data_IF_975914372000
#
_entry.id   IF_975914372000
#
_cell.length_a   1.000
_cell.length_b   1.000
_cell.length_c   1.000
_cell.angle_alpha   90.00
_cell.angle_beta   90.00
_cell.angle_gamma   90.00
#
_symmetry.space_group_name_H-M   'P 1'
#
loop_
_entity.id
_entity.type
_entity.pdbx_description
1 polymer ?
#
# COMPACT_ATOMS: atom_id res chain seq x y z
N UNK A 1 -26.58 11.01 10.53
CA UNK A 1 -25.68 11.16 9.53
C UNK A 1 -25.29 9.89 8.92
N UNK A 2 -24.98 9.74 8.04
CA UNK A 2 -24.38 8.37 7.49
C UNK A 2 -23.35 7.88 7.76
N UNK A 3 -23.84 6.20 8.03
CA UNK A 3 -22.41 5.72 8.63
C UNK A 3 -21.99 5.36 7.11
N UNK A 4 -20.38 5.01 7.12
CA UNK A 4 -19.97 4.34 6.24
C UNK A 4 -19.11 2.67 6.67
N UNK A 5 -19.25 1.59 5.99
CA UNK A 5 -18.89 0.73 6.29
C UNK A 5 -17.24 0.52 5.84
N UNK A 6 -16.06 0.53 6.40
CA UNK A 6 -14.48 0.40 4.80
C UNK A 6 -14.57 -0.90 4.88
N UNK A 7 -14.41 -1.14 3.36
CA UNK A 7 -14.54 -2.92 3.11
C UNK A 7 -12.89 -3.10 2.33
N UNK A 8 -12.20 -2.05 2.81
CA UNK A 8 -10.29 -1.69 1.65
C UNK A 8 -9.79 -2.97 2.62
N UNK A 9 -10.23 -3.42 3.64
CA UNK A 9 -9.13 -4.33 5.15
C UNK A 9 -10.34 -4.78 5.73
N UNK A 10 -9.35 -6.00 6.54
CA UNK A 10 -10.48 -7.05 6.99
C UNK A 10 -10.48 -6.02 8.32
N UNK A 11 -9.43 -5.01 8.62
CA UNK A 11 -9.91 -3.77 10.04
C UNK A 11 -11.59 -3.83 10.27
N UNK A 12 -12.42 -3.88 8.63
CA UNK A 12 -14.07 -3.56 8.61
C UNK A 12 -14.66 -2.29 9.45
N UNK A 13 -14.00 -1.28 9.72
CA UNK A 13 -14.14 -0.10 10.03
C UNK A 13 -15.04 0.81 9.94
N UNK A 14 -16.63 1.04 10.92
CA UNK A 14 -17.23 1.65 11.07
C UNK A 14 -17.42 2.58 11.10
N UNK A 15 -17.56 4.12 10.63
CA UNK A 15 -16.91 5.13 10.61
C UNK A 15 -18.35 6.40 10.37
N UNK A 16 -18.63 6.98 11.76
CA UNK A 16 -19.69 8.12 11.43
C UNK A 16 -18.88 9.28 10.49
N UNK A 17 -19.32 10.46 10.02
CA UNK A 17 -18.90 11.36 9.84
C UNK A 17 -18.37 12.00 10.19
N UNK A 18 -16.72 12.86 9.79
CA UNK A 18 -15.62 12.87 10.57
C UNK A 18 -15.14 11.79 11.37
N UNK A 19 -14.98 10.63 11.49
CA UNK A 19 -14.11 9.57 11.87
C UNK A 19 -13.60 8.97 10.83
N UNK A 20 -12.23 8.85 11.53
CA UNK A 20 -11.28 8.29 10.99
C UNK A 20 -11.20 6.49 11.43
N UNK A 21 -10.20 5.60 9.75
CA UNK A 21 -10.02 4.11 10.15
C UNK A 21 -9.23 4.03 10.67
N UNK A 22 -8.71 2.78 11.78
CA UNK A 22 -8.02 2.14 11.96
C UNK A 22 -6.87 2.88 11.69
N UNK A 23 -6.45 2.70 10.39
CA UNK A 23 -5.49 3.28 9.97
C UNK A 23 -4.41 4.61 9.45
N UNK A 24 -5.65 5.23 10.61
CA UNK A 24 -5.51 6.98 10.35
C UNK A 24 -5.80 7.95 8.73
N UNK A 25 -5.53 7.23 7.90
CA UNK A 25 -5.30 7.95 6.59
C UNK A 25 -6.41 7.54 5.39
N UNK A 26 -7.91 7.12 6.07
CA UNK A 26 -9.13 7.34 5.39
C UNK A 26 -10.03 7.70 6.52
N UNK A 27 -11.03 8.28 6.26
CA UNK A 27 -11.68 9.11 6.48
C UNK A 27 -13.26 9.02 6.09
N UNK A 28 -14.48 9.34 6.59
CA UNK A 28 -15.65 9.11 6.23
C UNK A 28 -16.25 11.12 6.19
N UNK A 29 -16.39 11.48 4.88
CA UNK A 29 -16.41 12.78 4.42
C UNK A 29 -17.79 12.78 3.70
N UNK A 30 -19.00 13.24 4.03
CA UNK A 30 -19.97 13.71 3.00
C UNK A 30 -20.52 12.50 3.29
N UNK A 31 -20.68 11.11 3.57
CA UNK A 31 -21.06 9.95 3.42
C UNK A 31 -19.91 9.22 2.69
N UNK A 32 -19.15 9.45 2.63
CA UNK A 32 -18.13 8.79 1.25
C UNK A 32 -16.45 8.40 1.99
N UNK A 33 -16.35 7.07 2.11
CA UNK A 33 -15.26 6.98 2.24
C UNK A 33 -13.96 7.88 1.59
N UNK A 34 -13.11 8.50 2.09
CA UNK A 34 -11.86 8.88 1.21
C UNK A 34 -10.67 9.15 1.90
N UNK A 35 -9.70 8.82 1.07
CA UNK A 35 -8.28 8.69 1.61
C UNK A 35 -8.01 10.34 1.65
N UNK A 36 -6.74 10.19 2.90
CA UNK A 36 -6.24 12.10 3.07
C UNK A 36 -5.09 12.03 2.73
N UNK A 37 -4.82 11.29 2.27
CA UNK A 37 -3.35 11.17 1.84
C UNK A 37 -3.11 10.49 -0.10
N UNK A 38 -4.06 10.83 -1.25
CA UNK A 38 -3.99 10.92 -1.77
C UNK A 38 -3.20 12.29 -2.56
N UNK A 39 -2.18 11.99 -3.67
CA UNK A 39 -1.24 12.96 -3.78
C UNK A 39 -0.31 13.45 -2.88
N UNK A 40 -0.20 13.05 -1.66
CA UNK A 40 0.41 13.15 -0.34
C UNK A 40 1.53 12.11 0.05
N UNK A 41 2.27 11.92 -1.00
CA UNK A 41 3.79 11.11 -0.12
C UNK A 41 4.36 11.99 0.99
N UNK A 42 4.91 11.01 1.84
CA UNK A 42 5.72 11.46 2.62
C UNK A 42 6.93 10.73 2.77
N UNK A 43 7.55 10.21 1.75
CA UNK A 43 8.62 9.02 1.25
C UNK A 43 8.55 8.78 -0.22
N UNK A 44 9.76 9.66 -0.57
CA UNK A 44 10.34 9.34 -2.27
C UNK A 44 11.28 9.05 -2.61
N UNK A 45 12.07 7.70 -2.71
CA UNK A 45 13.17 7.44 -3.14
C UNK A 45 13.05 6.27 -4.72
N UNK A 46 14.70 7.19 -5.43
CA UNK A 46 14.79 5.94 -6.23
C UNK A 46 15.62 4.52 -5.57
N UNK A 47 15.48 3.57 -5.81
CA UNK A 47 15.67 2.82 -4.49
C UNK A 47 16.16 1.56 -5.54
N UNK A 48 17.31 0.94 -5.86
CA UNK A 48 17.43 -0.73 -6.19
C UNK A 48 16.32 -1.21 -6.20
N UNK A 49 15.81 -2.38 -6.66
CA UNK A 49 14.29 -3.10 -6.74
C UNK A 49 14.85 -4.48 -5.34
N UNK A 50 16.02 -4.39 -5.38
CA UNK A 50 16.07 -5.28 -4.01
C UNK A 50 15.67 -4.88 -2.83
N UNK A 51 15.96 -3.54 -2.47
CA UNK A 51 15.34 -2.86 -1.34
C UNK A 51 13.89 -2.85 -0.75
N UNK A 52 13.43 -3.58 -1.80
CA UNK A 52 12.02 -4.21 -1.82
C UNK A 52 11.93 -5.34 -1.78
N UNK A 53 12.64 -6.07 -1.22
CA UNK A 53 13.30 -7.55 -1.31
C UNK A 53 12.56 -8.55 -2.78
N UNK A 54 12.52 -8.10 -3.69
CA UNK A 54 12.63 -8.23 -4.77
C UNK A 54 13.74 -8.74 -5.58
N UNK A 55 13.74 -9.96 -5.37
CA UNK A 55 15.25 -10.51 -6.46
C UNK A 55 15.19 -11.31 -7.35
N UNK A 56 13.91 -11.40 -7.55
CA UNK A 56 13.52 -12.31 -9.16
C UNK A 56 12.83 -11.17 -10.38
N UNK A 57 12.01 -10.06 -9.72
CA UNK A 57 11.39 -9.35 -10.37
C UNK A 57 12.61 -8.30 -10.59
N UNK A 58 12.59 -7.81 -12.38
CA UNK A 58 13.63 -6.89 -12.72
C UNK A 58 15.17 -6.73 -11.44
N UNK A 59 16.05 -7.87 -11.37
CA UNK A 59 17.12 -7.43 -10.81
C UNK A 59 18.12 -6.44 -11.42
N UNK A 60 18.57 -5.73 -10.69
CA UNK A 60 19.41 -4.56 -10.85
C UNK A 60 18.92 -2.95 -11.40
N UNK A 61 17.69 -3.07 -11.34
CA UNK A 61 16.97 -2.16 -12.16
C UNK A 61 16.55 -1.23 -10.51
N UNK A 62 16.54 -0.06 -11.47
CA UNK A 62 16.27 1.31 -10.08
C UNK A 62 14.60 0.87 -10.34
N UNK A 63 13.60 1.16 -8.36
CA UNK A 63 12.64 1.64 -8.46
C UNK A 63 11.93 2.67 -8.10
N UNK A 64 11.05 3.70 -8.45
CA UNK A 64 10.65 4.61 -7.84
C UNK A 64 9.60 4.70 -6.68
N UNK A 65 10.54 4.70 -5.64
CA UNK A 65 9.58 4.12 -4.65
C UNK A 65 8.94 5.31 -3.22
N UNK A 66 7.58 4.94 -3.33
CA UNK A 66 6.97 6.56 -2.20
C UNK A 66 5.77 5.43 -1.77
N UNK A 67 5.63 5.95 -0.54
CA UNK A 67 5.03 5.72 0.84
C UNK A 67 4.37 7.09 1.37
N UNK A 68 2.60 6.77 1.93
CA UNK A 68 1.94 7.47 2.63
C UNK A 68 1.84 7.58 4.32
N UNK A 69 1.73 8.93 5.31
CA UNK A 69 1.05 8.11 6.14
C UNK A 69 0.21 7.14 6.62
N UNK A 70 0.36 6.49 7.46
CA UNK A 70 -0.69 5.24 8.16
C UNK A 70 -0.19 3.99 7.37
N UNK A 71 -0.69 3.09 8.30
CA UNK A 71 -0.44 1.44 7.88
C UNK A 71 -1.83 0.97 8.34
N UNK A 72 -2.22 -0.19 7.85
CA UNK A 72 -3.55 -0.94 8.31
C UNK A 72 -2.95 -1.67 9.50
N UNK A 73 -1.92 -1.70 9.84
CA UNK A 73 -1.13 -2.98 10.84
C UNK A 73 -0.45 -1.93 11.58
N UNK A 74 -0.21 -2.89 12.75
CA UNK A 74 0.74 -1.56 14.05
C UNK A 74 1.64 -2.30 14.33
N UNK A 75 2.59 -2.73 13.73
CA UNK A 75 3.54 -3.52 13.80
C UNK A 75 4.67 -3.13 14.98
N UNK A 76 4.66 -4.34 15.71
CA UNK A 76 5.21 -3.52 17.13
C UNK A 76 7.42 -3.40 16.64
N UNK A 77 7.46 -3.66 15.91
CA UNK A 77 8.87 -3.77 14.75
C UNK A 77 9.02 -3.37 14.14
N UNK A 78 8.16 -2.06 14.06
CA UNK A 78 7.90 -1.36 12.47
C UNK A 78 8.67 -0.41 12.39
N UNK A 79 10.00 -0.97 11.29
CA UNK A 79 11.18 0.27 10.95
C UNK A 79 10.77 1.00 10.48
N UNK A 80 9.34 1.47 10.07
CA UNK A 80 9.06 2.60 9.21
C UNK A 80 7.60 3.25 10.10
N UNK A 81 7.77 3.13 11.78
CA UNK A 81 6.84 3.99 12.33
C UNK A 81 6.66 4.86 12.24
N UNK A 82 7.28 5.75 12.32
CA UNK A 82 7.28 7.38 11.58
C UNK A 82 6.56 7.40 10.74
N UNK A 83 6.44 7.28 9.90
CA UNK A 83 4.78 7.57 9.06
C UNK A 83 4.06 6.46 8.98
N UNK A 84 4.25 5.04 9.19
CA UNK A 84 3.34 4.19 9.11
C UNK A 84 2.26 4.60 10.61
N UNK A 85 2.35 4.49 11.82
CA UNK A 85 1.77 4.82 12.39
C UNK A 85 1.58 6.38 13.26
N UNK A 86 2.01 7.37 12.35
CA UNK A 86 1.05 8.80 12.32
C UNK A 86 -0.18 8.70 11.58
N UNK A 87 -0.60 10.27 12.47
CA UNK A 87 -1.44 10.71 11.38
C UNK A 87 -0.71 11.45 10.16
N UNK A 88 -1.84 11.71 9.30
CA UNK A 88 -1.06 12.19 7.61
C UNK A 88 -0.50 13.93 8.10
N UNK A 89 -1.00 14.39 9.10
CA UNK A 89 -0.91 15.48 9.58
C UNK A 89 0.23 15.80 10.29
N UNK A 90 0.47 14.53 10.72
CA UNK A 90 2.03 14.94 11.65
C UNK A 90 3.42 14.10 10.84
N UNK A 91 3.27 14.34 9.85
CA UNK A 91 3.84 13.55 8.74
C UNK A 91 4.11 14.95 7.94
N UNK A 92 5.82 15.00 7.59
CA UNK A 92 5.98 15.83 6.28
C UNK A 92 5.48 15.45 5.11
N UNK A 93 4.57 15.74 4.33
CA UNK A 93 4.02 15.58 3.30
C UNK A 93 4.22 16.40 1.88
N UNK A 94 4.53 15.78 0.83
CA UNK A 94 5.02 16.30 -0.46
C UNK A 94 3.70 16.85 -1.49
N UNK A 95 3.56 17.37 -2.47
CA UNK A 95 2.08 17.50 -2.80
C UNK A 95 2.66 17.16 -4.27
N UNK A 96 2.73 15.73 -4.88
CA UNK A 96 2.89 14.75 -5.84
C UNK A 96 1.88 13.98 -6.50
N UNK A 97 1.46 14.75 -7.36
CA UNK A 97 0.16 13.98 -8.62
C UNK A 97 0.84 12.67 -9.21
N UNK A 98 -0.54 11.70 -9.22
CA UNK A 98 0.33 10.55 -10.44
C UNK A 98 1.29 11.02 -11.26
N UNK A 99 1.24 11.81 -12.02
CA UNK A 99 1.61 12.35 -13.21
C UNK A 99 3.01 12.69 -12.74
N UNK A 100 3.20 13.76 -11.63
CA UNK A 100 4.55 13.81 -11.05
C UNK A 100 5.10 12.38 -10.58
N UNK A 101 4.87 11.90 -9.90
CA UNK A 101 5.67 10.27 -9.45
C UNK A 101 6.08 9.69 -10.46
N UNK A 102 4.97 9.76 -12.06
CA UNK A 102 5.42 9.12 -12.97
C UNK A 102 6.60 9.59 -13.61
N UNK A 103 6.60 10.80 -13.91
CA UNK A 103 7.72 11.70 -14.43
C UNK A 103 8.69 11.50 -13.01
N UNK A 104 9.15 11.68 -11.88
CA UNK A 104 9.97 11.55 -11.30
C UNK A 104 10.88 10.30 -11.56
N UNK A 105 9.93 9.13 -11.93
CA UNK A 105 10.36 7.66 -12.13
C UNK A 105 11.21 7.46 -13.80
N UNK A 106 10.58 8.38 -14.89
CA UNK A 106 11.55 8.46 -15.48
C UNK A 106 12.94 9.25 -16.01
N UNK A 107 13.03 10.41 -15.05
CA UNK A 107 13.75 11.28 -15.13
C UNK A 107 14.63 10.56 -13.96
N UNK A 108 14.51 9.77 -13.02
CA UNK A 108 15.54 8.71 -12.30
C UNK A 108 15.74 7.83 -12.89
N UNK A 109 15.26 7.08 -14.28
CA UNK A 109 15.94 6.15 -15.04
C UNK A 109 14.99 5.13 -14.52
N UNK A 110 13.91 4.70 -13.48
CA UNK A 110 13.55 3.54 -12.84
C UNK A 110 12.64 2.74 -13.95
N UNK A 111 12.89 1.66 -13.71
CA UNK A 111 11.79 0.47 -14.42
C UNK A 111 10.31 0.30 -14.00
N UNK A 112 10.45 0.70 -12.87
CA UNK A 112 8.95 0.64 -11.89
C UNK A 112 8.66 1.42 -11.43
N UNK A 113 7.49 1.49 -10.36
CA UNK A 113 7.36 2.05 -9.11
C UNK A 113 6.81 1.68 -8.51
N UNK A 114 7.48 1.57 -7.12
CA UNK A 114 6.99 0.91 -5.71
C UNK A 114 6.08 1.47 -4.72
N UNK A 115 5.11 1.31 -4.59
CA UNK A 115 4.56 1.97 -3.65
C UNK A 115 4.37 0.55 -2.34
N UNK A 116 5.18 1.39 -1.27
CA UNK A 116 6.59 0.41 -0.64
C UNK A 116 6.13 1.42 1.23
N UNK A 117 7.09 1.06 2.01
CA UNK A 117 7.87 1.15 2.84
C UNK A 117 6.32 1.21 4.77
N UNK A 118 5.36 1.70 4.29
CA UNK A 118 4.02 1.89 5.16
C UNK A 118 3.48 0.73 4.56
N UNK A 119 1.80 1.15 3.33
CA UNK A 119 1.09 0.09 3.12
C UNK A 119 0.46 1.11 1.74
N UNK A 120 0.51 0.11 0.47
CA UNK A 120 -0.18 0.49 -0.41
C UNK A 120 -2.21 0.63 0.14
N UNK A 121 -2.72 -0.58 0.38
CA UNK A 121 -3.23 -0.62 0.75
C UNK A 121 -4.29 0.48 1.53
N UNK A 122 -3.57 1.27 1.91
CA UNK A 122 -4.33 2.82 2.59
C UNK A 122 -4.78 3.70 1.88
N UNK A 123 -3.79 4.02 0.43
CA UNK A 123 -3.60 4.88 -0.29
C UNK A 123 -4.18 3.83 -1.85
N UNK A 124 -4.78 3.16 -1.78
CA UNK A 124 -5.08 2.68 -2.89
C UNK A 124 -5.61 3.15 -4.08
N UNK A 125 -6.39 4.33 -4.16
CA UNK A 125 -7.17 4.82 -5.11
C UNK A 125 -5.36 5.61 -5.56
N UNK A 126 -4.79 6.55 -4.92
CA UNK A 126 -3.36 7.10 -5.40
C UNK A 126 -2.50 6.28 -5.78
N UNK A 127 -2.36 5.15 -5.66
CA UNK A 127 -1.84 3.79 -6.08
C UNK A 127 -2.39 3.48 -7.32
N UNK A 128 -3.83 3.06 -7.53
CA UNK A 128 -4.11 3.01 -9.11
C UNK A 128 -4.05 4.21 -10.09
N UNK A 129 -4.16 5.27 -9.10
CA UNK A 129 -4.19 6.42 -10.53
C UNK A 129 -2.41 6.27 -11.01
N UNK A 130 -1.22 6.59 -10.05
CA UNK A 130 -0.28 6.26 -10.45
C UNK A 130 0.19 4.60 -11.42
N UNK A 131 -0.57 3.97 -11.44
CA UNK A 131 -0.54 2.91 -12.10
C UNK A 131 -1.39 3.00 -13.46
N UNK A 132 -2.53 3.59 -13.30
CA UNK A 132 -3.22 3.94 -14.47
C UNK A 132 -1.78 4.70 -15.60
N UNK A 133 -1.31 5.87 -14.90
CA UNK A 133 -0.42 6.98 -16.11
C UNK A 133 1.04 6.11 -15.94
N UNK A 134 1.85 5.29 -15.42
CA UNK A 134 2.86 4.82 -15.48
C UNK A 134 2.66 3.83 -16.29
N UNK A 135 1.44 3.51 -16.58
CA UNK A 135 1.15 2.13 -17.95
C UNK A 135 1.09 2.96 -19.37
N UNK A 136 0.62 4.08 -19.43
CA UNK A 136 0.83 4.98 -20.62
C UNK A 136 2.33 5.27 -21.06
N UNK A 137 3.81 4.71 -20.01
CA UNK A 137 4.72 5.04 -19.88
C UNK A 137 5.66 3.81 -19.67
N UNK A 138 5.06 3.10 -19.99
CA UNK A 138 5.57 1.53 -19.85
C UNK A 138 6.64 1.29 -18.80
N UNK A 139 6.29 1.42 -17.77
CA UNK A 139 7.21 1.47 -16.33
C UNK A 139 6.04 0.92 -15.47
N UNK A 140 6.71 -0.19 -14.83
CA UNK A 140 6.00 -1.53 -14.10
C UNK A 140 5.76 -0.81 -12.43
N UNK A 141 4.79 -1.57 -12.53
CA UNK A 141 4.15 -1.10 -11.14
C UNK A 141 3.87 -2.40 -10.18
N UNK A 142 5.04 -1.83 -8.76
CA UNK A 142 5.07 -2.75 -7.33
C UNK A 142 4.44 -2.53 -6.69
N UNK A 143 3.50 -3.73 -5.64
CA UNK A 143 3.84 -3.22 -4.11
C UNK A 143 4.55 -4.35 -3.32
N UNK A 144 4.98 -3.56 -2.40
CA UNK A 144 5.12 -4.33 -0.91
C UNK A 144 4.03 -3.68 -0.12
N UNK A 145 3.43 -5.24 0.12
CA UNK A 145 2.57 -4.98 1.32
C UNK A 145 2.46 -6.44 2.91
N UNK A 146 2.10 -6.16 3.15
CA UNK A 146 1.73 -7.25 4.43
C UNK A 146 0.35 -8.14 3.93
N UNK A 147 -0.35 -7.34 3.04
CA UNK A 147 -1.18 -8.66 2.52
C UNK A 147 -2.32 -8.49 3.44
N UNK A 148 -2.56 -7.34 3.99
CA UNK A 148 -4.25 -7.76 4.78
C UNK A 148 -4.82 -6.54 4.50
N UNK A 149 -5.45 -6.72 3.01
CA UNK A 149 -6.21 -6.53 2.32
C UNK A 149 -7.95 -7.68 2.16
N UNK A 150 -8.73 -6.71 1.84
CA UNK A 150 -10.08 -7.75 1.43
C UNK A 150 -9.92 -8.46 0.33
N UNK A 151 -10.74 -9.93 -0.04
CA UNK A 151 -10.44 -9.87 -1.68
C UNK A 151 -11.09 -9.10 -2.50
N UNK A 152 -11.55 -8.66 -2.65
CA UNK A 152 -12.95 -7.45 -3.74
C UNK A 152 -11.69 -6.94 -4.27
N UNK A 153 -10.86 -5.88 -2.96
CA UNK A 153 -9.74 -4.95 -3.51
C UNK A 153 -8.28 -5.49 -3.85
N UNK A 154 -8.26 -6.81 -3.40
CA UNK A 154 -7.19 -7.29 -3.92
C UNK A 154 -7.54 -7.78 -5.46
N UNK A 155 -8.45 -8.48 -6.05
CA UNK A 155 -8.51 -8.52 -6.70
C UNK A 155 -8.39 -7.52 -8.24
N UNK A 156 -8.78 -6.36 -7.75
CA UNK A 156 -8.67 -4.93 -8.65
C UNK A 156 -7.67 -4.41 -8.53
N UNK A 157 -6.49 -4.62 -6.98
CA UNK A 157 -5.12 -4.48 -7.36
C UNK A 157 -4.65 -5.02 -8.51
N UNK A 158 -4.75 -6.38 -8.26
CA UNK A 158 -4.64 -7.68 -8.99
C UNK A 158 -4.45 -7.16 -10.60
N UNK A 159 -5.92 -6.17 -10.91
CA UNK A 159 -5.61 -5.81 -12.79
C UNK A 159 -4.55 -4.39 -13.24
N UNK A 160 -3.78 -4.33 -11.60
CA UNK A 160 -2.83 -2.95 -12.20
C UNK A 160 -1.62 -2.97 -11.61
N UNK A 161 -1.24 -4.06 -11.35
CA UNK A 161 -0.35 -4.86 -10.74
C UNK A 161 0.49 -5.30 -11.62
N UNK A 162 1.99 -5.38 -11.93
CA UNK A 162 2.63 -6.25 -12.28
C UNK A 162 3.28 -7.08 -11.37
N UNK A 163 4.10 -7.28 -10.47
CA UNK A 163 4.46 -7.64 -9.25
C UNK A 163 3.35 -7.02 -7.52
N UNK A 164 4.07 -8.19 -6.88
CA UNK A 164 3.32 -8.05 -6.04
C UNK A 164 4.82 -8.64 -4.71
N UNK A 165 4.57 -7.86 -3.54
CA UNK A 165 5.93 -8.71 -2.76
C UNK A 165 5.04 -8.70 -1.39
N UNK A 166 4.62 -9.94 -0.97
CA UNK A 166 4.14 -10.02 0.16
C UNK A 166 4.77 -10.25 1.38
N UNK A 167 4.76 -9.32 2.66
CA UNK A 167 5.55 -9.45 4.12
C UNK A 167 4.46 -10.57 4.34
N UNK A 168 5.12 -11.74 4.61
CA UNK A 168 4.68 -12.80 5.57
C UNK A 168 5.30 -12.60 7.01
N UNK A 169 4.60 -12.07 8.04
CA UNK A 169 5.29 -11.78 8.86
C UNK A 169 5.41 -12.86 10.02
N UNK A 170 4.97 -13.72 10.47
CA UNK A 170 4.78 -14.37 10.90
C UNK A 170 3.88 -16.05 10.81
N UNK A 171 3.89 -17.21 11.59
CA UNK A 171 3.41 -18.54 10.91
C UNK A 171 1.99 -18.71 11.78
N UNK A 172 2.22 -17.65 12.64
CA UNK A 172 0.60 -18.02 14.01
C UNK A 172 -0.21 -17.34 14.36
N UNK A 173 -1.70 -17.13 14.44
CA UNK A 173 -2.00 -15.72 15.01
C UNK A 173 -2.13 -15.23 16.01
N UNK A 174 -1.28 -15.99 17.26
CA UNK A 174 -1.01 -15.31 18.25
C UNK A 174 0.44 -14.22 17.85
N UNK A 175 1.14 -14.55 16.54
CA UNK A 175 2.23 -13.26 16.25
C UNK A 175 1.16 -12.07 15.72
N UNK A 176 0.33 -12.74 15.02
CA UNK A 176 -0.51 -11.41 14.39
C UNK A 176 -1.47 -10.42 15.40
N UNK A 177 -1.65 -10.92 16.45
CA UNK A 177 -2.35 -10.67 17.09
C UNK A 177 -1.78 -10.12 18.52
N UNK A 178 -0.53 -10.04 18.79
CA UNK A 178 -0.15 -9.56 19.80
C UNK A 178 1.37 -8.81 19.43
N UNK A 179 1.68 -9.17 17.97
CA UNK A 179 3.07 -8.53 17.53
C UNK A 179 2.46 -7.32 16.42
N UNK A 180 1.84 -7.70 15.16
CA UNK A 180 1.25 -7.09 14.23
C UNK A 180 -0.02 -6.09 14.53
N UNK A 181 -0.69 -6.57 15.42
CA UNK A 181 -2.12 -6.27 15.40
C UNK A 181 -2.90 -6.67 14.02
N UNK A 182 -2.81 -7.53 13.95
CA UNK A 182 -3.94 -8.22 12.45
C UNK A 182 -4.01 -9.74 12.80
N UNK A 183 -4.72 -10.37 12.21
CA UNK A 183 -4.86 -11.99 11.84
C UNK A 183 -3.86 -12.27 10.61
N UNK A 184 -3.86 -13.66 10.43
CA UNK A 184 -2.99 -14.05 9.70
C UNK A 184 -3.97 -14.82 8.70
N UNK A 185 -5.35 -15.25 8.53
CA UNK A 185 -6.20 -15.65 8.11
C UNK A 185 -6.34 -15.24 6.87
N UNK A 186 -6.65 -13.18 6.79
CA UNK A 186 -6.91 -12.55 5.65
C UNK A 186 -5.21 -12.73 4.63
N UNK A 187 -4.00 -12.42 5.42
CA UNK A 187 -2.40 -12.71 4.62
C UNK A 187 -2.34 -13.76 3.60
N UNK A 188 -2.93 -15.26 4.35
CA UNK A 188 -3.14 -16.16 3.80
C UNK A 188 -4.08 -16.31 2.41
N UNK A 189 -5.18 -15.52 2.77
CA UNK A 189 -6.55 -16.01 1.46
C UNK A 189 -5.59 -14.51 0.81
N UNK A 190 -4.83 -13.74 0.74
CA UNK A 190 -4.41 -12.78 -0.14
C UNK A 190 -3.02 -13.41 -0.19
N UNK A 191 -2.59 -13.81 -0.16
CA UNK A 191 -1.17 -15.12 -0.78
C UNK A 191 -1.89 -16.45 -2.10
N UNK A 192 -2.50 -16.69 -1.65
CA UNK A 192 -3.47 -17.96 -2.31
C UNK A 192 -4.13 -17.13 -3.86
N UNK A 193 -4.83 -15.93 -3.28
CA UNK A 193 -5.36 -15.32 -4.52
C UNK A 193 -4.51 -14.78 -5.14
N UNK A 194 -3.23 -14.13 -4.82
CA UNK A 194 -2.61 -13.22 -5.86
C UNK A 194 -1.82 -14.63 -6.89
N UNK A 195 -1.39 -15.82 -6.36
CA UNK A 195 -0.91 -16.98 -7.07
C UNK A 195 -2.10 -17.17 -8.07
N UNK A 196 -3.17 -17.29 -7.60
CA UNK A 196 -4.29 -17.32 -8.44
C UNK A 196 -4.40 -16.89 -9.70
N UNK A 197 -4.26 -15.21 -9.42
CA UNK A 197 -4.41 -14.34 -10.65
C UNK A 197 -3.42 -14.33 -11.49
N UNK A 198 -2.00 -15.01 -11.30
CA UNK A 198 -1.08 -15.26 -12.19
C UNK A 198 0.02 -14.11 -12.07
N UNK A 199 -0.40 -13.22 -10.90
CA UNK A 199 0.66 -12.07 -10.79
C UNK A 199 1.96 -12.47 -10.07
N UNK A 200 3.19 -11.92 -10.74
CA UNK A 200 4.13 -12.41 -10.12
C UNK A 200 4.37 -11.53 -8.60
N UNK A 201 4.45 -12.81 -7.81
CA UNK A 201 4.21 -12.62 -6.46
C UNK A 201 6.12 -13.29 -5.93
N UNK A 202 6.40 -12.50 -4.99
CA UNK A 202 7.88 -12.78 -3.56
C UNK A 202 7.06 -12.71 -2.97
N UNK A 203 6.89 -13.50 -1.68
CA UNK A 203 7.12 -13.66 -0.37
C UNK A 203 8.60 -13.05 0.39
#
# INVERSE_FOLDING_TARGET
>A
MKKVKCLLCPRGCELKEGERGNCRSRMNMGGKLQTLVHGKPCAVHADPIEKKPFYHFLPGSLSYSLATAGCNLHCLYCQNWEISQSNPEDTVNMDMSPEQVVQGAIENNCRSIACTYSEPIIFFEYAADIAKEARKNNILNVWVTAGYINQKPLEEACGFLDAIKVDFKGITEDFYQNVTRGSIGPVMNAIKLIKEKGIWLEI
#
